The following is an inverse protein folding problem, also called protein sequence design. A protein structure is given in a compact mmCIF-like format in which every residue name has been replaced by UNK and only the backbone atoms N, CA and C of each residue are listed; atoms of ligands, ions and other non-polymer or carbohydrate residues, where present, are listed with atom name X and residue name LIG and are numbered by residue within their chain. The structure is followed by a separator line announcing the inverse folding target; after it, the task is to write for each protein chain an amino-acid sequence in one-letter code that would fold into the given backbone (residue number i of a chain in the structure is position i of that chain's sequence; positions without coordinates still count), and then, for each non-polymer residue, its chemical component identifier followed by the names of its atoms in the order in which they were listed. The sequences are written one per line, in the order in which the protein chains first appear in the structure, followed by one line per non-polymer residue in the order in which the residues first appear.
data_IF_742922517157
#
_entry.id   IF_742922517157
#
_cell.length_a   1.000
_cell.length_b   1.000
_cell.length_c   1.000
_cell.angle_alpha   90.00
_cell.angle_beta   90.00
_cell.angle_gamma   90.00
#
_symmetry.space_group_name_H-M   'P 1'
#
loop_
_entity.id
_entity.type
_entity.pdbx_description
1 polymer ?
#
# COMPACT_ATOMS: atom_id res chain seq x y z
N UNK A 1 18.16 -14.35 -6.13
CA UNK A 1 19.15 -13.76 -6.12
C UNK A 1 19.70 -12.81 -7.37
N UNK A 2 19.89 -11.78 -7.27
CA UNK A 2 20.68 -10.72 -8.41
C UNK A 2 21.86 -10.48 -8.61
N UNK A 3 22.30 -10.86 -9.60
CA UNK A 3 23.45 -10.23 -10.33
C UNK A 3 24.08 -9.57 -10.99
N UNK A 4 24.88 -8.43 -10.63
CA UNK A 4 24.77 -7.00 -11.89
C UNK A 4 26.46 -7.38 -12.86
N UNK A 5 26.73 -6.94 -13.61
CA UNK A 5 27.86 -7.17 -14.35
C UNK A 5 29.32 -7.32 -13.56
N UNK A 6 29.03 -5.65 -12.57
CA UNK A 6 30.14 -5.34 -11.74
C UNK A 6 30.39 -6.50 -10.63
N UNK A 7 29.41 -7.06 -10.25
CA UNK A 7 29.95 -7.91 -9.42
C UNK A 7 30.95 -9.07 -9.08
N UNK A 8 31.77 -9.20 -7.97
CA UNK A 8 33.05 -10.56 -7.62
C UNK A 8 31.87 -11.95 -7.89
N UNK A 9 32.26 -12.58 -8.87
CA UNK A 9 31.83 -13.81 -9.25
C UNK A 9 31.87 -14.93 -8.58
N UNK A 10 33.19 -14.92 -8.42
CA UNK A 10 33.97 -15.08 -7.25
C UNK A 10 33.46 -15.46 -5.96
N UNK A 11 33.17 -14.23 -5.54
CA UNK A 11 32.87 -14.04 -3.73
C UNK A 11 31.07 -14.76 -4.25
N UNK A 12 30.34 -14.23 -5.18
CA UNK A 12 29.11 -14.96 -5.48
C UNK A 12 29.18 -16.26 -5.24
N UNK A 13 30.38 -17.38 -5.98
CA UNK A 13 30.34 -18.47 -6.28
C UNK A 13 30.30 -19.08 -4.59
N UNK A 14 31.30 -18.87 -3.98
CA UNK A 14 31.64 -18.68 -2.63
C UNK A 14 30.73 -18.87 -1.68
N UNK A 15 29.79 -17.56 -1.66
CA UNK A 15 28.92 -17.96 -0.79
C UNK A 15 27.90 -18.59 -1.63
N UNK A 16 27.54 -19.07 -2.40
CA UNK A 16 26.24 -20.23 -3.03
C UNK A 16 26.85 -21.13 -2.45
N UNK A 17 28.38 -22.08 -2.51
CA UNK A 17 28.66 -23.02 -2.22
C UNK A 17 28.40 -23.40 -0.11
N UNK A 18 28.95 -21.84 0.33
CA UNK A 18 28.65 -22.37 1.57
C UNK A 18 27.34 -22.17 1.91
N UNK A 19 26.33 -21.43 1.12
CA UNK A 19 24.57 -21.39 1.92
C UNK A 19 23.86 -22.12 0.84
N UNK A 20 24.21 -22.86 -0.14
CA UNK A 20 22.88 -23.34 -0.80
C UNK A 20 22.20 -24.64 0.06
N UNK A 21 23.36 -25.25 0.32
CA UNK A 21 22.81 -26.50 0.85
C UNK A 21 21.87 -26.33 2.38
N UNK A 22 21.92 -24.80 3.03
CA UNK A 22 21.45 -24.39 4.21
C UNK A 22 20.16 -23.69 4.01
N UNK A 23 20.09 -23.11 2.38
CA UNK A 23 19.07 -22.11 2.20
C UNK A 23 18.58 -22.65 1.25
N UNK A 24 17.24 -22.74 0.50
CA UNK A 24 16.97 -22.82 -0.61
C UNK A 24 16.98 -21.80 -1.59
N UNK A 25 17.30 -21.75 -2.91
CA UNK A 25 17.26 -20.42 -3.97
C UNK A 25 16.08 -21.30 -4.25
N UNK A 26 15.38 -19.77 -4.92
CA UNK A 26 13.94 -19.76 -5.86
C UNK A 26 14.60 -19.63 -7.16
N UNK A 27 14.96 -18.41 -7.06
CA UNK A 27 15.74 -18.36 -8.69
C UNK A 27 17.18 -17.62 -8.34
N UNK A 28 17.30 -17.19 -9.74
CA UNK A 28 18.96 -16.74 -9.90
C UNK A 28 18.66 -15.78 -10.99
N UNK A 29 18.68 -14.29 -11.04
CA UNK A 29 18.65 -13.48 -12.03
C UNK A 29 20.42 -12.99 -12.28
N UNK A 30 21.10 -13.19 -13.74
CA UNK A 30 22.05 -12.47 -13.99
C UNK A 30 22.04 -11.68 -15.33
N UNK A 31 22.88 -10.66 -14.89
CA UNK A 31 22.91 -9.57 -16.19
C UNK A 31 23.39 -10.84 -17.27
N UNK A 32 22.99 -10.27 -18.69
CA UNK A 32 23.50 -11.11 -19.77
C UNK A 32 25.14 -11.34 -20.09
N UNK A 33 26.09 -9.91 -20.01
CA UNK A 33 27.41 -10.32 -19.96
C UNK A 33 28.10 -10.83 -19.01
N UNK A 34 27.64 -11.51 -17.83
CA UNK A 34 28.11 -12.13 -17.04
C UNK A 34 27.59 -13.28 -16.88
N UNK A 35 26.68 -14.04 -18.05
CA UNK A 35 25.93 -14.91 -17.31
C UNK A 35 26.75 -16.55 -18.34
N UNK A 36 27.73 -15.70 -18.85
CA UNK A 36 28.66 -17.35 -19.70
C UNK A 36 30.10 -17.59 -18.87
N UNK A 37 30.38 -16.33 -17.93
CA UNK A 37 31.29 -15.71 -17.22
C UNK A 37 30.91 -16.86 -15.77
N UNK A 38 29.78 -16.76 -15.08
CA UNK A 38 29.54 -17.12 -13.94
C UNK A 38 28.80 -19.02 -13.96
N UNK A 39 28.29 -19.43 -15.39
CA UNK A 39 28.08 -20.71 -16.24
C UNK A 39 29.36 -20.95 -16.05
N UNK A 40 30.59 -20.63 -16.15
CA UNK A 40 32.05 -21.08 -17.07
C UNK A 40 32.60 -21.79 -15.01
N UNK A 41 32.55 -20.21 -14.64
CA UNK A 41 33.24 -20.77 -12.94
C UNK A 41 32.45 -21.64 -12.14
N UNK A 42 31.20 -21.67 -12.59
CA UNK A 42 30.28 -23.17 -11.92
C UNK A 42 30.73 -24.51 -11.82
N UNK A 43 31.49 -24.48 -13.60
CA UNK A 43 31.21 -25.75 -13.98
C UNK A 43 32.78 -25.88 -13.59
N UNK A 44 33.64 -25.13 -13.49
CA UNK A 44 35.24 -24.81 -12.96
C UNK A 44 35.47 -25.64 -11.29
N UNK A 45 34.68 -24.89 -10.65
CA UNK A 45 33.99 -25.52 -9.22
C UNK A 45 33.45 -26.88 -8.96
N UNK A 46 33.45 -27.48 -9.90
CA UNK A 46 32.11 -28.61 -9.91
C UNK A 46 30.81 -28.13 -9.00
N UNK A 47 29.84 -27.17 -9.03
CA UNK A 47 29.06 -26.65 -8.68
C UNK A 47 27.72 -26.92 -9.51
N UNK A 48 26.40 -28.08 -8.57
CA UNK A 48 25.58 -27.85 -9.81
C UNK A 48 24.89 -27.64 -8.79
N UNK A 49 23.68 -26.61 -9.00
CA UNK A 49 22.64 -25.81 -8.83
C UNK A 49 21.14 -26.62 -9.71
N UNK A 50 20.22 -26.55 -8.80
CA UNK A 50 19.03 -27.29 -8.95
C UNK A 50 18.11 -25.95 -9.76
N UNK A 51 18.23 -24.65 -9.28
CA UNK A 51 17.56 -23.35 -9.28
C UNK A 51 17.93 -22.96 -10.92
N UNK A 52 16.85 -22.37 -11.09
CA UNK A 52 16.82 -21.88 -12.22
C UNK A 52 17.52 -20.29 -12.47
N UNK A 53 18.43 -20.44 -13.45
CA UNK A 53 18.90 -19.06 -13.60
C UNK A 53 18.47 -18.17 -14.90
N UNK A 54 18.32 -17.67 -14.95
CA UNK A 54 17.54 -16.30 -16.07
C UNK A 54 18.62 -14.73 -16.38
N UNK A 55 18.41 -14.88 -17.77
CA UNK A 55 19.46 -13.23 -17.73
C UNK A 55 18.24 -12.35 -17.95
N UNK A 56 18.76 -11.23 -17.63
CA UNK A 56 18.39 -9.69 -17.83
C UNK A 56 19.36 -8.94 -18.48
N UNK A 57 18.53 -8.31 -19.32
CA UNK A 57 19.55 -7.06 -20.14
C UNK A 57 19.02 -5.68 -19.42
N UNK A 58 18.33 -4.99 -18.63
CA UNK A 58 17.78 -4.33 -18.24
C UNK A 58 17.37 -4.37 -16.52
N UNK A 59 17.37 -3.74 -15.21
CA UNK A 59 17.15 -4.18 -14.45
C UNK A 59 15.67 -3.95 -14.05
N UNK A 60 15.23 -2.80 -15.17
CA UNK A 60 13.65 -2.96 -15.87
C UNK A 60 12.88 -3.89 -16.08
N UNK A 61 13.67 -5.31 -16.25
CA UNK A 61 13.27 -6.20 -16.94
C UNK A 61 12.81 -7.14 -16.18
N UNK A 62 13.68 -6.65 -14.73
CA UNK A 62 13.39 -7.95 -13.31
C UNK A 62 12.11 -7.52 -12.68
N UNK A 63 11.07 -7.91 -13.22
CA UNK A 63 9.63 -7.88 -12.37
C UNK A 63 10.07 -8.80 -11.35
N UNK A 64 10.02 -9.24 -10.25
CA UNK A 64 9.73 -9.57 -9.44
C UNK A 64 8.64 -9.65 -9.12
N UNK A 65 8.23 -11.11 -9.70
CA UNK A 65 6.29 -11.64 -9.10
C UNK A 65 6.23 -11.27 -7.66
N UNK A 66 5.63 -10.59 -7.70
CA UNK A 66 5.00 -10.84 -6.35
C UNK A 66 4.11 -12.00 -6.14
N UNK A 67 4.25 -12.58 -5.12
CA UNK A 67 3.13 -13.93 -5.21
C UNK A 67 1.70 -13.28 -4.80
N UNK A 68 0.42 -13.64 -5.90
CA UNK A 68 -0.80 -12.93 -5.27
C UNK A 68 -1.38 -13.26 -4.45
N UNK A 69 -0.51 -14.09 -3.24
CA UNK A 69 -0.74 -14.26 -2.26
C UNK A 69 0.52 -14.12 -1.38
N UNK A 70 -0.23 -13.08 -0.43
CA UNK A 70 0.58 -12.50 0.59
C UNK A 70 1.23 -13.22 2.30
N UNK A 71 1.80 -14.75 1.71
CA UNK A 71 2.01 -15.07 2.43
C UNK A 71 3.41 -15.64 2.34
N UNK A 72 4.15 -15.30 1.40
CA UNK A 72 5.54 -15.51 1.54
C UNK A 72 6.81 -14.40 1.52
N UNK A 73 7.42 -14.88 2.63
CA UNK A 73 8.52 -13.28 2.69
C UNK A 73 9.39 -13.64 1.96
N UNK A 74 9.43 -12.33 0.94
CA UNK A 74 10.31 -12.35 0.09
C UNK A 74 11.74 -11.91 0.21
N UNK A 75 12.86 -12.29 -0.18
CA UNK A 75 14.24 -11.95 0.38
C UNK A 75 14.92 -11.96 -0.62
N UNK A 76 15.63 -11.33 -1.10
CA UNK A 76 16.45 -10.68 -2.28
C UNK A 76 17.90 -10.60 -1.76
N UNK A 77 18.45 -11.23 -2.67
CA UNK A 77 20.16 -11.08 -2.58
C UNK A 77 20.79 -9.94 -3.58
N UNK A 78 20.93 -9.07 -3.51
CA UNK A 78 22.24 -8.42 -4.74
C UNK A 78 23.52 -8.43 -5.00
N UNK A 79 24.14 -8.91 -5.62
CA UNK A 79 25.71 -8.69 -6.13
C UNK A 79 25.89 -7.35 -7.13
N UNK A 80 26.85 -6.23 -6.41
CA UNK A 80 27.29 -5.16 -7.20
C UNK A 80 28.74 -5.10 -6.36
N UNK A 81 29.54 -4.55 -7.15
CA UNK A 81 30.58 -3.80 -6.30
C UNK A 81 30.24 -2.45 -6.21
N UNK A 82 29.35 -1.81 -7.24
CA UNK A 82 28.84 -0.15 -7.13
C UNK A 82 27.74 -0.42 -5.77
N UNK A 83 28.04 -0.18 -4.76
CA UNK A 83 27.06 -0.21 -3.15
C UNK A 83 26.03 0.73 -3.49
N UNK A 84 26.25 2.17 -4.43
CA UNK A 84 25.69 3.07 -4.53
C UNK A 84 24.31 2.44 -5.33
N UNK A 85 24.22 1.83 -6.45
CA UNK A 85 24.05 1.06 -7.56
C UNK A 85 22.85 0.29 -6.74
N UNK A 86 23.52 -0.43 -6.00
CA UNK A 86 22.89 -1.95 -4.96
C UNK A 86 21.97 -1.07 -4.11
N UNK A 87 22.28 -0.04 -3.22
CA UNK A 87 21.70 0.19 -2.36
C UNK A 87 19.79 1.32 -3.28
N UNK A 88 20.30 1.76 -4.34
CA UNK A 88 19.19 2.36 -4.87
C UNK A 88 18.40 1.04 -5.83
N UNK A 89 18.57 -0.08 -6.24
CA UNK A 89 18.35 -1.17 -6.78
C UNK A 89 17.35 -1.67 -5.35
N UNK A 90 17.74 -1.99 -4.18
CA UNK A 90 17.60 -2.12 -3.48
C UNK A 90 16.23 -2.23 -2.41
N UNK A 91 16.06 -0.28 -2.58
CA UNK A 91 15.11 0.65 -1.93
C UNK A 91 13.71 0.30 -3.30
N UNK A 92 13.59 0.45 -4.52
CA UNK A 92 13.02 -0.22 -5.59
C UNK A 92 12.38 -0.87 -5.78
N UNK A 93 12.84 -2.25 -5.13
CA UNK A 93 12.37 -4.09 -5.14
C UNK A 93 11.34 -3.88 -3.95
N UNK A 94 10.36 -4.50 -4.12
CA UNK A 94 9.14 -4.99 -3.33
C UNK A 94 9.66 -6.05 -2.76
N UNK A 95 10.33 -6.12 -1.24
CA UNK A 95 10.88 -7.11 -0.96
C UNK A 95 11.00 -6.60 0.73
N UNK A 96 10.96 -7.84 1.77
CA UNK A 96 10.87 -7.82 3.13
C UNK A 96 12.12 -7.82 3.51
N UNK A 97 13.21 -8.63 3.28
CA UNK A 97 14.61 -8.36 3.31
C UNK A 97 15.48 -8.29 1.92
N UNK A 98 16.17 -7.30 1.69
CA UNK A 98 17.35 -7.47 1.11
C UNK A 98 18.86 -7.50 1.96
N UNK A 99 20.11 -8.06 0.91
CA UNK A 99 20.96 -8.42 1.46
C UNK A 99 21.61 -8.50 0.32
N UNK A 100 22.66 -7.46 0.36
CA UNK A 100 24.11 -6.43 -0.19
C UNK A 100 25.19 -7.25 -0.49
N UNK A 101 25.30 -8.27 -1.15
CA UNK A 101 27.21 -8.32 -1.18
C UNK A 101 26.86 -9.71 -0.05
N UNK A 102 25.68 -10.45 -0.15
CA UNK A 102 25.54 -11.37 1.28
C UNK A 102 24.48 -12.27 0.81
N UNK A 103 24.21 -13.29 1.54
CA UNK A 103 22.93 -14.16 1.44
C UNK A 103 22.88 -14.70 2.62
N UNK A 104 21.07 -14.53 3.31
CA UNK A 104 20.72 -15.10 3.99
C UNK A 104 22.11 -15.55 5.85
N UNK A 105 22.53 -14.58 5.91
CA UNK A 105 23.23 -13.94 6.75
C UNK A 105 23.07 -13.34 7.98
N UNK A 106 22.17 -14.16 9.09
CA UNK A 106 21.95 -13.25 9.50
C UNK A 106 22.44 -12.81 11.43
N UNK A 107 23.94 -13.46 10.96
CA UNK A 107 24.52 -12.50 12.45
C UNK A 107 24.16 -12.52 13.51
N UNK A 108 23.98 -13.47 14.54
CA UNK A 108 23.93 -13.98 15.98
C UNK A 108 22.23 -13.38 15.75
N UNK A 109 21.55 -13.79 15.58
CA UNK A 109 20.11 -13.10 15.66
C UNK A 109 20.01 -11.73 15.81
N UNK A 110 20.46 -10.73 14.64
CA UNK A 110 19.97 -9.37 14.98
C UNK A 110 19.23 -9.05 13.70
N UNK A 111 19.17 -9.52 12.95
CA UNK A 111 18.11 -9.15 12.06
C UNK A 111 16.88 -9.63 12.43
N UNK A 112 16.11 -8.36 13.04
CA UNK A 112 14.87 -8.81 13.26
C UNK A 112 13.52 -9.25 12.18
N UNK A 113 13.44 -10.30 12.84
CA UNK A 113 12.63 -10.94 11.68
C UNK A 113 11.35 -9.86 11.44
N UNK A 114 10.56 -9.51 10.57
CA UNK A 114 9.54 -8.76 10.06
C UNK A 114 8.19 -9.42 10.37
N UNK A 115 8.43 -10.24 11.02
CA UNK A 115 7.10 -11.54 11.40
C UNK A 115 5.83 -11.07 12.01
N UNK A 116 5.69 -9.48 12.78
CA UNK A 116 4.52 -8.74 13.32
C UNK A 116 3.64 -8.29 12.19
N UNK A 117 4.62 -7.89 11.54
CA UNK A 117 3.99 -7.29 10.30
C UNK A 117 2.97 -7.97 9.18
N UNK A 118 3.79 -9.11 9.16
CA UNK A 118 3.11 -9.97 8.56
C UNK A 118 2.15 -10.82 8.76
N UNK A 119 2.01 -11.19 10.22
CA UNK A 119 0.53 -11.62 10.49
C UNK A 119 -1.01 -9.94 10.29
N UNK A 120 -0.37 -9.10 10.31
CA UNK A 120 -1.09 -7.77 9.63
C UNK A 120 -1.63 -7.92 8.36
N UNK A 121 -0.37 -7.77 7.32
CA UNK A 121 -0.44 -8.13 6.09
C UNK A 121 -1.50 -9.27 5.60
N UNK A 122 -1.56 -10.28 6.56
CA UNK A 122 -2.17 -11.74 6.02
C UNK A 122 -3.70 -11.29 6.06
N UNK A 123 -4.39 -10.80 7.40
CA UNK A 123 -5.72 -10.20 7.58
C UNK A 123 -6.04 -9.28 6.43
N UNK A 124 -5.60 -8.36 5.95
CA UNK A 124 -5.68 -7.63 5.04
C UNK A 124 -6.16 -7.81 3.65
N UNK A 125 -5.30 -8.59 3.35
CA UNK A 125 -5.17 -9.71 1.87
C UNK A 125 -6.42 -10.79 1.89
N UNK A 126 -6.51 -10.86 3.12
CA UNK A 126 -7.70 -11.95 3.21
C UNK A 126 -9.30 -10.89 2.83
N UNK A 127 -9.48 -10.07 3.55
CA UNK A 127 -10.46 -9.42 3.62
C UNK A 127 -10.68 -8.87 1.80
N UNK A 128 -9.79 -8.81 1.11
CA UNK A 128 -9.51 -8.75 -0.32
C UNK A 128 -10.07 -9.64 -1.37
N UNK A 129 -9.21 -10.80 -0.87
CA UNK A 129 -9.55 -12.11 -1.66
C UNK A 129 -11.05 -12.63 -1.85
N UNK A 130 -11.67 -12.04 -0.41
CA UNK A 130 -13.29 -12.75 -0.15
C UNK A 130 -14.50 -11.87 -1.19
N UNK A 131 -14.02 -10.78 -1.73
CA UNK A 131 -14.67 -9.87 -2.31
C UNK A 131 -14.51 -10.34 -3.76
N UNK A 132 -13.37 -10.63 -4.29
CA UNK A 132 -13.27 -11.10 -5.42
C UNK A 132 -13.29 -12.63 -5.74
N UNK A 133 -13.54 -13.30 -4.94
CA UNK A 133 -14.57 -15.16 -5.33
C UNK A 133 -15.95 -15.21 -4.98
N UNK A 134 -16.62 -14.00 -3.97
CA UNK A 134 -18.49 -14.54 -4.15
C UNK A 134 -19.11 -13.36 -5.69
N UNK A 135 -18.13 -14.16 -6.88
CA UNK A 135 -18.91 -13.44 -7.93
C UNK A 135 -20.70 -13.60 -7.76
N UNK A 136 -21.39 -14.55 -7.02
CA UNK A 136 -22.81 -15.57 -6.77
C UNK A 136 -23.70 -14.73 -6.12
N UNK A 137 -23.29 -14.07 -4.47
CA UNK A 137 -23.95 -13.96 -3.34
C UNK A 137 -24.50 -12.44 -3.12
N UNK A 138 -23.71 -11.27 -4.69
CA UNK A 138 -24.31 -10.28 -4.31
C UNK A 138 -25.33 -9.59 -4.96
N UNK A 139 -26.02 -10.72 -5.80
CA UNK A 139 -27.26 -10.87 -6.47
C UNK A 139 -28.56 -11.19 -5.12
N UNK A 140 -28.50 -11.59 -4.29
CA UNK A 140 -28.96 -12.15 -3.49
C UNK A 140 -29.61 -11.87 -2.22
N UNK A 141 -29.22 -10.82 -1.41
CA UNK A 141 -30.10 -9.55 -0.77
C UNK A 141 -31.23 -9.27 -1.51
N UNK A 142 -31.84 -9.67 -1.71
CA UNK A 142 -33.37 -9.07 -1.69
C UNK A 142 -34.47 -8.89 -0.69
N UNK A 143 -33.59 -7.53 0.16
CA UNK A 143 -33.82 -6.69 0.77
C UNK A 143 -34.72 -5.98 0.13
N UNK A 144 -35.69 -5.33 -0.30
CA UNK A 144 -36.37 -4.45 -0.74
C UNK A 144 -36.52 -3.59 -0.30
N UNK A 145 -35.16 -2.65 -0.01
CA UNK A 145 -35.04 -1.71 0.59
C UNK A 145 -35.96 -0.40 -0.33
N UNK A 146 -37.21 -0.22 0.73
CA UNK A 146 -37.88 1.48 0.17
C UNK A 146 -37.62 2.40 -0.30
N UNK A 147 -36.16 2.47 -0.08
CA UNK A 147 -35.79 4.06 -0.55
C UNK A 147 -34.22 3.80 -1.96
N UNK A 148 -34.44 2.84 -2.18
CA UNK A 148 -33.43 2.28 -3.02
C UNK A 148 -34.17 2.65 -4.76
N UNK A 149 -34.23 3.98 -5.13
CA UNK A 149 -34.66 3.94 -6.26
C UNK A 149 -33.62 4.14 -7.92
N UNK A 150 -34.19 3.77 -8.98
CA UNK A 150 -33.55 4.05 -10.42
C UNK A 150 -33.57 4.98 -11.17
N UNK A 151 -32.71 5.59 -11.11
CA UNK A 151 -32.46 7.07 -11.84
C UNK A 151 -33.33 7.47 -13.25
N UNK A 152 -33.94 6.33 -13.73
CA UNK A 152 -34.75 6.33 -14.51
C UNK A 152 -35.57 6.87 -14.19
N UNK A 153 -36.23 6.70 -13.21
CA UNK A 153 -38.02 6.78 -12.66
C UNK A 153 -38.10 8.10 -11.91
N UNK A 154 -36.84 8.72 -11.48
CA UNK A 154 -37.67 10.03 -10.88
C UNK A 154 -37.13 11.18 -11.61
N UNK A 155 -37.02 11.01 -12.91
CA UNK A 155 -36.04 12.10 -13.60
C UNK A 155 -37.79 13.25 -14.06
N UNK A 156 -38.26 13.99 -12.83
CA UNK A 156 -39.08 15.07 -13.19
C UNK A 156 -38.97 16.54 -11.61
N UNK A 157 -38.49 16.33 -10.61
CA UNK A 157 -38.07 17.31 -9.89
C UNK A 157 -36.64 17.79 -10.23
N UNK A 158 -36.28 19.18 -10.17
CA UNK A 158 -34.76 19.56 -10.89
C UNK A 158 -34.49 20.28 -9.31
N UNK A 159 -35.04 19.84 -8.28
CA UNK A 159 -34.38 20.46 -6.75
C UNK A 159 -34.18 19.29 -5.92
N UNK A 160 -33.97 17.96 -6.69
CA UNK A 160 -33.02 16.96 -5.91
C UNK A 160 -31.43 16.98 -6.38
N UNK A 161 -30.64 17.25 -5.11
CA UNK A 161 -28.96 16.81 -5.37
C UNK A 161 -28.97 15.41 -5.46
N UNK A 162 -27.65 14.97 -6.82
CA UNK A 162 -27.63 13.86 -7.11
C UNK A 162 -26.36 13.23 -6.34
N UNK A 163 -25.49 12.82 -5.53
CA UNK A 163 -24.58 12.44 -5.14
C UNK A 163 -24.07 11.21 -5.90
N UNK A 164 -23.04 10.99 -6.42
CA UNK A 164 -22.01 10.15 -7.51
C UNK A 164 -21.37 9.41 -6.45
N UNK A 165 -20.88 8.21 -7.33
CA UNK A 165 -19.35 7.86 -6.41
C UNK A 165 -18.21 8.83 -6.83
N UNK A 166 -17.11 8.55 -6.31
CA UNK A 166 -16.10 9.20 -6.63
C UNK A 166 -14.83 7.96 -6.84
N UNK A 167 -14.08 7.81 -8.10
CA UNK A 167 -12.97 6.91 -8.01
C UNK A 167 -12.46 7.57 -9.65
N UNK A 168 -10.82 7.09 -9.69
CA UNK A 168 -10.08 7.45 -10.75
C UNK A 168 -10.37 8.95 -11.36
N UNK A 169 -10.10 9.71 -10.34
CA UNK A 169 -9.82 11.36 -9.93
C UNK A 169 -11.25 11.58 -10.75
N UNK A 170 -13.20 10.96 -10.89
CA UNK A 170 -13.57 11.42 -11.12
C UNK A 170 -14.99 11.14 -10.78
N UNK A 171 -16.30 11.71 -10.88
CA UNK A 171 -17.64 11.54 -10.35
C UNK A 171 -18.22 10.64 -11.52
N UNK A 172 -18.63 9.00 -10.94
CA UNK A 172 -19.05 8.19 -11.43
C UNK A 172 -20.13 7.53 -10.96
N UNK A 173 -21.34 7.55 -12.43
CA UNK A 173 -22.72 6.91 -12.12
C UNK A 173 -22.37 5.57 -11.67
N UNK A 174 -23.16 5.07 -10.65
CA UNK A 174 -23.53 3.40 -10.33
C UNK A 174 -23.61 2.62 -11.33
N UNK A 175 -23.22 1.68 -11.43
CA UNK A 175 -23.23 0.91 -12.98
C UNK A 175 -24.72 0.78 -13.31
N UNK A 176 -25.69 -0.05 -12.09
CA UNK A 176 -26.98 -0.64 -12.01
C UNK A 176 -27.95 0.85 -12.10
N UNK A 177 -27.32 2.50 -12.03
CA UNK A 177 -28.09 3.11 -11.94
C UNK A 177 -28.72 3.18 -11.05
N UNK A 178 -28.81 2.91 -9.86
CA UNK A 178 -29.68 2.90 -8.30
C UNK A 178 -29.36 4.08 -7.56
N UNK A 179 -29.90 4.48 -6.73
CA UNK A 179 -29.68 5.53 -5.50
C UNK A 179 -30.39 5.03 -4.61
N UNK A 180 -30.13 5.91 -3.65
CA UNK A 180 -31.23 5.90 -2.63
C UNK A 180 -31.27 7.14 -2.22
N UNK A 181 -32.25 7.42 -1.54
CA UNK A 181 -32.99 9.08 -0.79
C UNK A 181 -32.47 8.69 0.61
N UNK A 182 -31.83 10.13 0.74
CA UNK A 182 -31.77 10.67 1.90
C UNK A 182 -31.56 12.19 1.94
N UNK A 183 -32.06 13.02 3.36
CA UNK A 183 -32.32 14.01 3.45
C UNK A 183 -32.65 15.15 2.02
N UNK A 184 -33.63 14.66 1.39
CA UNK A 184 -34.27 15.63 -0.10
C UNK A 184 -33.02 15.30 -1.22
N UNK A 185 -31.84 14.44 -0.66
CA UNK A 185 -30.79 13.91 -1.62
C UNK A 185 -31.17 12.40 -2.60
N UNK A 186 -30.50 11.97 -3.64
CA UNK A 186 -30.18 11.05 -4.08
C UNK A 186 -28.69 10.56 -3.96
N UNK A 187 -28.29 9.48 -3.39
CA UNK A 187 -26.85 8.98 -3.47
C UNK A 187 -26.85 7.38 -4.01
N UNK A 188 -25.80 8.03 -4.77
CA UNK A 188 -25.38 6.43 -5.35
C UNK A 188 -25.67 4.95 -4.74
N UNK A 189 -26.19 4.29 -5.17
CA UNK A 189 -26.11 2.58 -4.29
C UNK A 189 -25.17 1.96 -4.90
N UNK A 190 -24.06 1.75 -4.31
CA UNK A 190 -22.73 1.17 -4.55
C UNK A 190 -23.34 -0.83 -5.08
N UNK A 191 -22.60 -1.01 -5.78
CA UNK A 191 -22.75 -2.71 -6.08
C UNK A 191 -21.73 -3.06 -6.09
N UNK A 192 -21.34 -4.51 -6.25
CA UNK A 192 -20.07 -5.23 -6.27
C UNK A 192 -19.25 -4.35 -7.31
N UNK A 193 -19.63 -4.12 -8.89
CA UNK A 193 -18.77 -4.57 -10.08
C UNK A 193 -18.73 -2.67 -9.54
N UNK A 194 -19.10 -1.36 -9.25
CA UNK A 194 -18.76 -0.46 -8.93
C UNK A 194 -17.86 -0.53 -7.63
N UNK A 195 -17.70 -1.50 -6.79
CA UNK A 195 -16.23 -2.04 -5.76
C UNK A 195 -15.02 -2.12 -6.45
N UNK A 196 -15.09 -3.09 -7.21
CA UNK A 196 -14.28 -3.96 -8.22
C UNK A 196 -13.80 -2.49 -8.79
N UNK A 197 -14.30 -1.99 -9.60
CA UNK A 197 -13.98 -0.68 -10.66
C UNK A 197 -12.96 0.35 -9.58
N UNK A 198 -13.58 0.16 -8.08
CA UNK A 198 -13.36 1.55 -7.27
C UNK A 198 -11.72 0.71 -6.52
N UNK A 199 -12.02 -0.13 -6.24
CA UNK A 199 -10.60 -1.11 -5.99
C UNK A 199 -9.61 -0.96 -6.96
N UNK A 200 -9.95 -1.39 -8.28
CA UNK A 200 -8.79 -1.17 -9.28
C UNK A 200 -8.13 0.31 -9.38
N UNK A 201 -8.71 1.35 -9.36
CA UNK A 201 -8.63 2.69 -9.38
C UNK A 201 -7.77 3.15 -8.35
N UNK A 202 -8.03 2.20 -6.98
CA UNK A 202 -7.26 2.51 -5.30
C UNK A 202 -5.62 1.55 -5.82
N UNK A 203 -5.82 0.46 -6.33
CA UNK A 203 -4.62 -0.12 -6.77
C UNK A 203 -3.88 0.27 -7.62
N UNK A 204 -3.86 0.99 -8.94
CA UNK A 204 -3.33 1.79 -9.72
C UNK A 204 -2.95 3.45 -9.13
N UNK A 205 -3.47 4.26 -7.56
CA UNK A 205 -3.59 4.89 -6.89
C UNK A 205 -2.41 4.61 -5.86
N UNK A 206 -2.37 3.62 -5.73
CA UNK A 206 -0.95 3.13 -5.06
C UNK A 206 -0.05 3.08 -5.20
N UNK A 207 0.16 2.60 -6.70
CA UNK A 207 1.49 2.19 -7.45
C UNK A 207 1.67 3.81 -8.10
N UNK A 208 1.44 4.52 -8.28
CA UNK A 208 1.60 6.27 -7.86
C UNK A 208 2.09 6.38 -6.90
N UNK A 209 1.10 6.59 -5.71
CA UNK A 209 0.93 7.46 -4.40
C UNK A 209 2.21 6.66 -3.79
N UNK A 210 2.56 5.39 -3.36
CA UNK A 210 3.29 4.72 -2.92
C UNK A 210 4.80 5.02 -3.27
N UNK A 211 4.66 4.97 -4.24
CA UNK A 211 6.29 5.77 -5.18
C UNK A 211 7.16 6.71 -4.83
N UNK A 212 5.85 7.85 -4.88
CA UNK A 212 6.35 9.47 -4.57
C UNK A 212 6.79 9.57 -3.05
N UNK A 213 8.00 10.56 -3.24
CA UNK A 213 8.99 10.44 -1.39
C UNK A 213 7.81 11.06 -0.41
N UNK A 214 7.96 10.62 0.85
CA UNK A 214 7.45 11.42 1.82
C UNK A 214 7.61 13.13 1.56
N UNK A 215 8.12 13.51 1.42
CA UNK A 215 8.67 15.23 0.99
C UNK A 215 7.82 15.44 0.03
N UNK A 216 7.09 14.39 -1.44
CA UNK A 216 6.59 15.10 -2.24
C UNK A 216 5.36 15.20 -1.79
N UNK A 217 4.34 14.09 -1.23
CA UNK A 217 3.23 13.89 -0.37
C UNK A 217 2.87 14.35 0.63
N UNK A 218 3.98 15.31 1.08
CA UNK A 218 4.37 16.61 2.42
C UNK A 218 3.83 17.98 0.94
N UNK A 219 4.50 18.00 0.22
CA UNK A 219 3.69 19.05 -0.61
C UNK A 219 2.91 19.85 -1.21
N UNK A 220 1.98 18.04 -1.43
CA UNK A 220 1.17 18.02 -2.07
C UNK A 220 -0.19 18.17 -0.99
N UNK A 221 -0.17 17.67 0.62
CA UNK A 221 -0.90 17.93 1.45
C UNK A 221 -0.86 19.85 1.79
N UNK A 222 0.37 20.09 1.88
CA UNK A 222 0.35 21.33 2.04
C UNK A 222 -0.30 22.05 1.74
N UNK A 223 -0.34 22.21 0.19
CA UNK A 223 -1.83 22.70 -1.04
C UNK A 223 -2.93 22.42 -0.19
N UNK A 224 -3.46 21.94 0.42
CA UNK A 224 -4.51 21.29 1.13
C UNK A 224 -4.56 21.94 1.91
N UNK A 225 -3.82 22.09 2.97
CA UNK A 225 -3.66 23.42 4.23
C UNK A 225 -4.00 24.49 3.92
N UNK A 226 -3.68 25.09 2.48
CA UNK A 226 -4.33 26.72 2.05
C UNK A 226 -5.38 26.26 1.44
N UNK A 227 -5.85 25.25 1.03
CA UNK A 227 -7.42 25.44 0.48
C UNK A 227 -8.21 25.49 1.19
N UNK A 228 -8.00 24.69 2.58
CA UNK A 228 -8.63 24.38 3.67
C UNK A 228 -9.11 25.48 4.18
N UNK A 229 -7.63 26.29 4.45
CA UNK A 229 -7.69 27.98 5.60
C UNK A 229 -8.49 29.04 4.27
N UNK A 230 -8.62 29.00 3.23
CA UNK A 230 -9.24 29.89 2.00
C UNK A 230 -10.87 29.46 2.17
N UNK A 231 -11.24 28.11 2.40
CA UNK A 231 -12.96 28.07 2.54
C UNK A 231 -12.99 27.98 4.08
N UNK A 232 -12.77 28.36 4.96
CA UNK A 232 -12.53 28.64 6.17
C UNK A 232 -12.95 28.00 7.39
N UNK A 233 -12.33 26.28 6.75
CA UNK A 233 -12.12 25.01 7.30
C UNK A 233 -10.98 24.91 8.22
N UNK A 234 -11.07 25.62 9.13
CA UNK A 234 -9.55 26.22 9.65
C UNK A 234 -9.44 24.91 10.82
N UNK A 235 -10.21 23.58 11.72
CA UNK A 235 -9.81 23.27 12.73
C UNK A 235 -9.68 21.57 11.37
N UNK A 236 -10.06 21.39 10.40
CA UNK A 236 -9.59 20.37 9.20
C UNK A 236 -8.15 21.09 8.66
N UNK A 237 -7.81 21.88 8.76
CA UNK A 237 -6.75 22.70 8.24
C UNK A 237 -5.31 22.31 8.92
N UNK A 238 -5.44 22.69 10.41
CA UNK A 238 -4.92 22.01 11.69
C UNK A 238 -4.38 20.68 11.85
N UNK A 239 -5.58 19.80 11.58
CA UNK A 239 -5.09 18.57 11.61
C UNK A 239 -4.45 18.26 10.57
N UNK A 240 -4.43 18.37 9.25
CA UNK A 240 -3.54 18.47 8.24
C UNK A 240 -2.08 19.21 8.33
N UNK A 241 -1.73 20.05 8.89
CA UNK A 241 -0.82 20.92 9.58
C UNK A 241 -0.12 19.67 10.35
N UNK A 242 -0.77 19.60 11.61
CA UNK A 242 -0.01 18.77 12.43
C UNK A 242 0.33 17.59 11.77
N UNK A 243 -0.16 16.64 10.83
CA UNK A 243 0.16 15.33 9.84
C UNK A 243 1.61 16.07 9.09
N UNK A 244 1.50 16.85 8.79
CA UNK A 244 2.44 17.28 7.78
C UNK A 244 4.04 17.35 8.26
N UNK A 245 4.15 17.72 9.51
CA UNK A 245 5.43 17.77 10.59
C UNK A 245 5.59 16.45 11.25
N UNK A 246 4.60 15.37 10.73
CA UNK A 246 5.02 13.79 10.96
C UNK A 246 6.70 13.35 10.93
N UNK A 247 7.27 13.68 9.96
CA UNK A 247 8.25 13.64 9.12
C UNK A 247 9.48 13.49 10.75
N UNK A 248 9.03 15.00 11.14
CA UNK A 248 10.26 15.61 11.94
C UNK A 248 10.35 14.60 13.31
N UNK A 249 9.12 13.87 13.55
CA UNK A 249 8.94 13.05 14.47
C UNK A 249 9.11 11.32 14.27
N UNK A 250 9.38 11.21 13.26
CA UNK A 250 9.54 9.65 13.01
C UNK A 250 10.20 10.03 11.86
N UNK A 251 11.75 9.66 11.48
CA UNK A 251 12.60 9.39 10.46
C UNK A 251 12.30 7.94 9.88
N UNK A 252 11.30 7.83 8.77
CA UNK A 252 11.24 6.80 7.96
C UNK A 252 12.35 5.82 7.09
N UNK A 253 13.70 6.31 7.31
CA UNK A 253 14.55 5.95 7.17
C UNK A 253 15.72 5.77 7.84
N UNK A 254 16.46 4.63 8.80
CA UNK A 254 17.13 4.93 9.62
C UNK A 254 18.28 3.91 9.05
N UNK A 255 19.57 4.59 8.92
CA UNK A 255 20.84 4.00 8.80
C UNK A 255 21.68 3.62 10.18
N UNK A 256 22.27 2.28 10.53
CA UNK A 256 23.56 2.49 11.66
C UNK A 256 24.02 0.89 11.16
N UNK A 257 25.91 1.50 11.30
CA UNK A 257 26.82 0.81 11.01
C UNK A 257 26.49 0.04 12.54
N UNK A 258 26.44 -1.60 12.34
CA UNK A 258 26.56 -2.08 13.81
C UNK A 258 27.33 -2.53 13.67
N UNK A 259 28.16 -2.97 13.04
CA UNK A 259 29.31 -3.36 12.91
C UNK A 259 30.73 -3.05 12.28
N UNK A 260 32.17 -3.11 11.76
CA UNK A 260 32.95 -2.90 11.10
C UNK A 260 32.45 -3.38 9.97
N UNK A 261 31.91 -4.37 9.73
CA UNK A 261 31.90 -5.12 8.37
C UNK A 261 30.02 -4.96 8.21
N UNK A 262 29.16 -4.34 8.94
CA UNK A 262 27.86 -4.58 8.40
C UNK A 262 27.61 -2.90 8.76
N UNK A 263 26.45 -2.67 7.27
CA UNK A 263 25.77 -1.30 7.40
C UNK A 263 24.26 -1.99 7.46
N UNK A 264 23.13 -1.71 8.34
CA UNK A 264 22.19 -2.04 8.26
C UNK A 264 20.93 -0.71 7.98
N UNK A 265 20.54 -0.91 7.23
CA UNK A 265 19.38 0.30 6.67
C UNK A 265 17.62 -0.32 6.73
N UNK A 266 17.12 0.03 7.59
CA UNK A 266 15.50 0.36 8.06
C UNK A 266 14.92 1.43 7.21
N UNK A 267 13.82 0.75 6.19
CA UNK A 267 13.03 1.58 5.38
C UNK A 267 11.59 1.02 6.00
N UNK A 268 10.53 1.79 5.52
CA UNK A 268 9.12 1.30 5.79
C UNK A 268 8.12 1.37 4.38
N UNK A 269 7.05 0.39 3.90
CA UNK A 269 6.59 0.58 2.62
C UNK A 269 5.43 0.72 3.08
N UNK A 270 4.92 1.10 2.22
CA UNK A 270 3.03 1.10 2.28
C UNK A 270 2.42 -0.17 2.52
N UNK A 271 1.67 -0.21 3.14
CA UNK A 271 0.62 -1.44 3.07
C UNK A 271 0.11 -1.57 2.18
N UNK A 272 -0.76 -0.99 1.59
CA UNK A 272 -1.74 -1.40 0.73
C UNK A 272 -3.29 -0.19 0.78
N UNK A 273 -4.16 -0.47 -0.07
CA UNK A 273 -5.51 0.30 -0.11
C UNK A 273 -6.21 -0.04 1.32
N UNK A 274 -6.23 0.86 2.13
CA UNK A 274 -6.79 1.20 3.31
C UNK A 274 -8.61 1.79 2.94
N UNK A 275 -9.74 0.81 3.70
CA UNK A 275 -11.18 1.10 3.99
C UNK A 275 -11.30 2.07 4.53
N UNK A 276 -11.80 2.94 5.20
CA UNK A 276 -12.31 3.52 6.04
C UNK A 276 -14.44 3.61 6.32
N UNK A 277 -14.63 3.10 7.26
CA UNK A 277 -16.01 3.05 6.99
C UNK A 277 -17.10 3.86 8.57
N UNK A 278 -17.93 4.17 8.17
CA UNK A 278 -18.57 4.42 9.44
C UNK A 278 -17.74 5.57 10.12
N UNK A 279 -17.59 6.25 9.89
CA UNK A 279 -17.16 7.40 10.72
C UNK A 279 -18.30 8.71 10.99
N UNK A 280 -18.37 8.71 12.29
CA UNK A 280 -19.72 9.48 12.28
C UNK A 280 -18.88 11.28 12.23
N UNK A 281 -18.12 11.43 13.02
CA UNK A 281 -17.25 12.79 12.87
C UNK A 281 -16.46 12.83 11.68
N UNK A 282 -16.63 14.73 11.14
CA UNK A 282 -15.55 15.01 10.40
C UNK A 282 -13.95 15.28 10.50
N UNK A 283 -13.91 15.31 11.53
CA UNK A 283 -12.37 15.39 11.86
C UNK A 283 -11.74 14.63 12.10
N UNK A 284 -12.50 13.37 13.00
CA UNK A 284 -12.04 11.75 13.52
C UNK A 284 -11.57 11.33 11.42
N UNK A 285 -12.54 11.28 10.80
CA UNK A 285 -12.39 10.83 9.08
C UNK A 285 -10.89 11.77 8.20
N UNK A 286 -11.09 13.11 8.62
CA UNK A 286 -10.11 14.09 7.94
C UNK A 286 -8.73 13.28 8.77
N UNK A 287 -8.35 13.06 10.46
CA UNK A 287 -7.25 12.51 10.88
C UNK A 287 -7.11 11.32 10.07
N UNK A 288 -7.67 10.12 10.40
CA UNK A 288 -7.08 8.90 9.67
C UNK A 288 -7.24 8.74 7.95
N UNK A 289 -7.78 10.30 7.11
CA UNK A 289 -7.60 9.85 6.27
C UNK A 289 -6.60 10.41 6.15
N UNK A 290 -5.47 11.58 7.15
CA UNK A 290 -4.43 12.09 6.68
C UNK A 290 -3.28 10.67 6.84
N UNK A 291 -3.46 10.06 8.23
CA UNK A 291 -2.37 8.90 8.63
C UNK A 291 -2.41 8.45 7.73
N UNK A 292 -3.59 7.25 6.91
CA UNK A 292 -3.42 7.03 5.19
C UNK A 292 -2.87 7.12 4.59
N UNK A 293 -3.07 8.77 4.31
CA UNK A 293 -1.93 9.43 3.08
C UNK A 293 -0.12 9.46 3.30
N UNK A 294 -0.17 10.14 4.39
CA UNK A 294 0.90 10.48 4.83
C UNK A 294 1.91 9.16 4.67
N UNK A 295 1.31 7.99 5.01
CA UNK A 295 1.78 6.37 4.73
C UNK A 295 1.99 5.81 3.58
N UNK A 296 1.95 6.53 2.50
CA UNK A 296 1.22 6.06 1.35
C UNK A 296 0.31 5.22 0.96
N UNK A 297 -0.81 5.16 1.51
CA UNK A 297 -1.40 4.65 1.00
C UNK A 297 -2.43 4.88 0.48
N UNK A 298 -3.38 4.16 -0.32
CA UNK A 298 -4.57 5.25 -1.16
C UNK A 298 -5.52 4.58 -0.09
N UNK A 299 -6.96 4.89 -0.24
CA UNK A 299 -8.25 5.25 0.13
C UNK A 299 -9.37 5.04 -0.31
N UNK A 300 -10.38 4.29 0.25
CA UNK A 300 -11.66 4.15 0.01
C UNK A 300 -12.57 4.67 1.62
N UNK A 301 -13.25 5.57 1.50
CA UNK A 301 -14.04 5.85 2.26
C UNK A 301 -15.79 5.69 1.86
N UNK A 302 -16.23 4.93 2.77
CA UNK A 302 -17.54 4.41 2.50
C UNK A 302 -18.52 5.10 3.37
N UNK A 303 -20.00 5.59 2.79
CA UNK A 303 -20.59 6.71 4.00
C UNK A 303 -21.92 5.65 3.47
N UNK A 304 -22.93 5.85 4.72
CA UNK A 304 -24.33 5.99 4.59
C UNK A 304 -24.93 7.28 5.30
N UNK A 305 -26.26 7.08 5.23
CA UNK A 305 -26.97 8.13 5.44
C UNK A 305 -26.91 8.87 7.37
N UNK A 306 -25.94 7.83 7.94
CA UNK A 306 -25.75 8.31 9.40
C UNK A 306 -24.48 8.36 9.26
N UNK A 307 -23.43 8.76 8.58
CA UNK A 307 -22.07 8.76 8.38
C UNK A 307 -21.63 9.96 7.56
N UNK A 308 -20.57 10.68 8.19
CA UNK A 308 -19.84 11.95 7.60
C UNK A 308 -19.56 11.36 5.95
N UNK A 309 -20.13 12.61 5.73
CA UNK A 309 -20.15 12.57 3.71
C UNK A 309 -19.06 12.83 3.32
N UNK A 310 -17.50 12.76 2.46
CA UNK A 310 -16.91 14.00 2.35
C UNK A 310 -16.88 14.15 1.23
N UNK A 311 -18.10 14.08 0.37
CA UNK A 311 -18.25 14.43 -1.39
C UNK A 311 -17.40 16.36 -1.15
N UNK A 312 -18.08 16.79 -0.56
CA UNK A 312 -17.70 18.62 -0.71
C UNK A 312 -16.15 18.57 -0.68
N UNK A 313 -15.40 17.75 -0.37
CA UNK A 313 -14.18 17.61 -0.36
C UNK A 313 -13.09 17.15 -1.31
N UNK A 314 -13.81 16.98 -2.59
CA UNK A 314 -13.19 15.60 -3.94
C UNK A 314 -12.41 16.89 -4.32
N UNK A 315 -13.48 18.46 -4.33
CA UNK A 315 -12.90 19.45 -5.53
C UNK A 315 -11.44 20.01 -5.16
N UNK A 316 -11.68 20.14 -3.95
CA UNK A 316 -10.49 20.27 -2.87
C UNK A 316 -9.24 19.40 -3.13
N UNK A 317 -9.55 18.23 -3.38
CA UNK A 317 -8.10 17.34 -3.04
C UNK A 317 -8.16 17.14 -5.19
N UNK A 318 -8.82 17.17 -5.99
CA UNK A 318 -8.44 17.34 -7.43
C UNK A 318 -7.75 18.84 -7.57
N UNK A 319 -7.74 20.08 -7.15
CA UNK A 319 -7.49 21.21 -6.94
C UNK A 319 -6.20 21.37 -6.40
N UNK A 320 -5.82 20.46 -5.64
CA UNK A 320 -3.86 19.95 -4.92
C UNK A 320 -3.52 18.93 -5.96
N UNK A 321 -3.93 18.23 -6.78
CA UNK A 321 -3.53 17.58 -7.41
C UNK A 321 -3.08 16.38 -6.77
N UNK A 322 -4.25 15.93 -5.91
CA UNK A 322 -4.23 14.40 -5.44
C UNK A 322 -4.17 13.38 -6.85
N UNK A 323 -3.10 12.43 -7.06
CA UNK A 323 -3.51 11.98 -7.89
C UNK A 323 -4.98 11.15 -8.20
N UNK A 324 -5.37 10.54 -9.07
CA UNK A 324 -6.69 9.56 -9.08
C UNK A 324 -6.09 8.12 -8.83
N UNK A 325 -7.60 7.99 -7.93
CA UNK A 325 -7.38 6.75 -7.39
C UNK A 325 -6.67 6.60 -5.93
N UNK A 326 -6.13 7.75 -5.34
CA UNK A 326 -5.53 7.67 -4.15
C UNK A 326 -6.77 7.91 -3.15
N UNK A 327 -8.06 9.06 -2.80
CA UNK A 327 -8.72 9.08 -2.45
C UNK A 327 -10.34 8.48 -3.27
N UNK A 328 -10.74 7.99 -2.78
CA UNK A 328 -12.09 7.27 -3.70
C UNK A 328 -13.55 7.46 -2.91
N UNK A 329 -14.49 7.52 -3.07
CA UNK A 329 -15.97 7.72 -2.48
C UNK A 329 -16.49 6.63 -2.77
N UNK A 330 -17.19 5.71 -2.45
CA UNK A 330 -18.46 5.11 -1.94
C UNK A 330 -19.72 5.38 -1.39
N UNK A 331 -21.14 5.28 -1.77
CA UNK A 331 -22.07 5.24 -0.95
C UNK A 331 -22.48 4.33 -0.75
N UNK A 332 -23.46 3.55 0.05
CA UNK A 332 -23.97 2.83 0.35
C UNK A 332 -25.50 2.56 1.51
N UNK A 333 -26.81 2.64 0.89
CA UNK A 333 -27.53 2.65 2.25
C UNK A 333 -27.46 2.13 3.81
N UNK A 334 -26.99 0.95 3.60
CA UNK A 334 -26.68 0.73 5.00
C UNK A 334 -25.50 0.25 4.94
N UNK A 335 -24.52 0.68 5.26
CA UNK A 335 -22.45 0.31 5.41
C UNK A 335 -22.32 -1.10 6.64
N UNK A 336 -23.62 -1.39 7.36
CA UNK A 336 -23.75 -2.76 8.02
C UNK A 336 -23.24 -4.09 7.64
N UNK A 337 -24.10 -4.16 6.54
CA UNK A 337 -23.93 -5.16 5.81
C UNK A 337 -22.91 -5.32 5.08
N UNK A 338 -22.42 -3.98 4.78
CA UNK A 338 -21.04 -4.57 4.01
C UNK A 338 -19.68 -4.63 5.08
N UNK A 339 -19.74 -3.91 6.11
CA UNK A 339 -18.50 -4.34 6.99
C UNK A 339 -18.41 -5.61 7.79
N UNK A 340 -19.12 -6.70 7.10
CA UNK A 340 -18.52 -7.60 7.76
C UNK A 340 -17.73 -8.60 6.18
N UNK A 341 -18.45 -8.36 4.98
CA UNK A 341 -17.60 -8.52 3.95
C UNK A 341 -16.27 -7.77 3.61
N UNK A 342 -15.83 -6.68 4.26
CA UNK A 342 -14.92 -5.41 3.74
C UNK A 342 -14.64 -5.87 4.73
N UNK A 343 -14.41 -5.86 6.17
CA UNK A 343 -13.70 -6.05 7.38
C UNK A 343 -13.29 -7.42 7.95
N UNK A 344 -14.01 -8.50 7.61
CA UNK A 344 -14.17 -9.70 7.82
C UNK A 344 -14.44 -9.72 9.74
N UNK A 345 -14.89 -8.98 10.30
CA UNK A 345 -14.81 -8.77 11.48
C UNK A 345 -15.97 -7.31 12.13
N UNK A 346 -15.94 -7.02 12.81
CA UNK A 346 -16.94 -5.14 13.05
C UNK A 346 -15.61 -4.44 13.10
N UNK A 347 -16.04 -3.65 12.12
CA UNK A 347 -15.30 -2.40 11.79
C UNK A 347 -14.55 -1.45 13.09
N UNK A 348 -14.96 -1.50 13.78
CA UNK A 348 -14.52 -1.26 15.42
C UNK A 348 -12.98 -1.66 16.00
N UNK A 349 -13.25 -2.75 15.37
CA UNK A 349 -11.86 -3.86 15.46
C UNK A 349 -10.85 -3.71 14.84
N UNK A 350 -11.33 -3.39 13.22
CA UNK A 350 -10.64 -3.20 12.18
C UNK A 350 -9.81 -1.95 12.40
N UNK A 351 -10.40 -0.55 12.78
CA UNK A 351 -10.24 0.60 13.10
C UNK A 351 -9.81 0.48 14.41
N UNK A 352 -9.45 0.07 15.86
CA UNK A 352 -8.45 -0.07 16.42
C UNK A 352 -7.38 -0.76 16.68
N UNK A 353 -7.39 -1.66 15.21
CA UNK A 353 -6.08 -2.63 14.73
C UNK A 353 -5.10 -1.70 13.99
N UNK A 354 -5.31 -0.77 13.38
CA UNK A 354 -5.01 0.12 12.20
C UNK A 354 -4.59 1.45 12.90
N UNK A 355 -5.30 2.27 13.59
CA UNK A 355 -5.84 3.52 14.07
C UNK A 355 -5.72 3.46 15.12
N UNK A 356 -5.20 5.00 16.15
CA UNK A 356 -5.08 4.93 17.36
C UNK A 356 -5.61 6.67 17.64
N UNK A 357 -6.81 6.45 18.39
CA UNK A 357 -7.41 7.72 18.84
C UNK A 357 -6.31 8.41 19.93
N UNK A 358 -6.41 9.76 19.90
CA UNK A 358 -5.46 10.71 20.69
C UNK A 358 -4.79 11.13 20.04
N UNK A 359 -4.27 12.75 20.87
CA UNK A 359 -3.06 13.19 20.89
C UNK A 359 -1.48 13.37 21.30
N UNK A 360 -0.99 12.22 21.71
CA UNK A 360 -0.23 11.66 22.37
C UNK A 360 0.97 11.66 20.84
N UNK A 361 2.14 11.07 21.13
CA UNK A 361 3.28 11.30 20.27
C UNK A 361 3.16 9.45 19.68
N UNK A 362 2.70 8.76 20.26
CA UNK A 362 2.41 7.11 20.42
C UNK A 362 1.05 7.34 19.09
N UNK A 363 0.07 8.05 19.32
CA UNK A 363 -1.43 7.95 18.38
C UNK A 363 -0.82 8.89 17.40
N UNK A 364 0.55 9.14 17.23
CA UNK A 364 1.09 9.29 15.54
C UNK A 364 2.16 8.03 15.01
N UNK A 365 3.33 7.64 16.10
CA UNK A 365 4.07 6.97 15.45
C UNK A 365 3.29 5.11 15.33
N UNK A 366 2.16 4.49 16.02
CA UNK A 366 1.87 3.55 16.04
C UNK A 366 0.56 3.26 15.27
N UNK A 367 -0.03 4.24 14.41
CA UNK A 367 -0.60 4.12 12.94
C UNK A 367 -0.05 4.28 11.98
N UNK A 368 1.02 4.82 11.78
CA UNK A 368 2.29 4.93 11.08
C UNK A 368 2.81 3.41 10.63
N UNK A 369 3.32 3.00 11.85
CA UNK A 369 3.53 1.64 11.84
C UNK A 369 2.76 0.41 11.43
N UNK A 370 1.71 0.76 11.80
CA UNK A 370 0.27 -0.39 11.21
C UNK A 370 0.49 0.04 9.82
N UNK A 371 0.38 1.26 9.24
CA UNK A 371 0.03 1.49 8.08
C UNK A 371 1.42 1.33 7.39
N UNK A 372 2.18 0.40 7.46
CA UNK A 372 3.37 0.74 6.77
C UNK A 372 4.09 -0.61 7.03
N UNK A 373 5.15 -1.60 6.33
CA UNK A 373 5.67 -2.83 6.50
C UNK A 373 7.10 -2.30 6.59
N UNK A 374 7.75 -2.81 7.37
CA UNK A 374 9.26 -2.72 7.41
C UNK A 374 10.24 -3.39 6.48
N UNK A 375 10.89 -2.92 5.95
CA UNK A 375 11.81 -3.62 5.18
C UNK A 375 13.15 -3.54 5.56
N UNK A 376 13.97 -4.44 5.27
CA UNK A 376 15.72 -3.86 5.75
C UNK A 376 16.28 -4.65 4.96
N UNK A 377 17.35 -3.73 4.61
CA UNK A 377 18.87 -3.76 3.69
C UNK A 377 19.61 -4.03 4.43
N UNK A 378 20.75 -4.96 4.41
CA UNK A 378 21.87 -5.45 4.67
C UNK A 378 22.77 -5.01 4.05
N UNK A 379 24.23 -4.83 4.20
CA UNK A 379 24.68 -4.20 3.48
C UNK A 379 26.19 -4.74 3.77
N UNK A 380 26.48 -5.54 3.34
CA UNK A 380 28.51 -6.01 3.38
C UNK A 380 29.34 -5.17 3.15
N UNK A 381 30.29 -4.27 4.01
CA UNK A 381 31.24 -3.43 3.72
C UNK A 381 32.38 -3.89 3.75
N UNK A 382 32.63 -5.46 3.24
CA UNK A 382 34.05 -6.15 3.18
C UNK A 382 34.18 -6.23 1.63
#
# INVERSE_FOLDING_TARGET
MVILEDSDLHAVINCLMITAEQFPLHKIWVQERVSEKLLWLMKSFHFELSVTIDTFQSVKDIQFYQPKRCVNVTIISIWSEDIVAAKNLALSLKSHLVFINKYMDFYGSTVLWPFKSMLFQHLLYKELTIVSQEDETIGQSKEFSRNVVHLSSVIKTNDISIGNLFYDGAWQTPIKGMYWKHNGSLWAQTTCDDFQKCYKSAVNGLQTWSAMSIKTRIQILSRLVSVLKSTGKFVLAAIVERWIKFPYLYNSIQGFIKSDMIEVMQTRESLGVIIILKEESENVLFFRLMQTLISGNPVIVIFDANFCNPSSYFDMFLMCEIPPGVINLLSHEDVSTLEYKLCLDNYTNYVNEIFLKGTSLEAYILPFKRLTIPKQIIISLQ
#
